data_IF_948417390797
#
_entry.id   IF_948417390797
#
_cell.length_a   1.000
_cell.length_b   1.000
_cell.length_c   1.000
_cell.angle_alpha   90.00
_cell.angle_beta   90.00
_cell.angle_gamma   90.00
#
_symmetry.space_group_name_H-M   'P 1'
#
loop_
_entity.id
_entity.type
_entity.pdbx_description
1 polymer ?
#
# COMPACT_ATOMS: atom_id res chain seq x y z
N UNK A 1 -1.15 12.00 11.22
CA UNK A 1 -1.02 10.36 11.18
C UNK A 1 -0.17 10.00 10.15
N UNK A 2 0.83 9.10 10.18
CA UNK A 2 1.31 8.63 9.40
C UNK A 2 1.03 7.62 8.43
N UNK A 3 1.54 7.06 7.20
CA UNK A 3 1.10 6.59 5.97
C UNK A 3 2.51 5.86 6.02
N UNK A 4 2.34 4.74 5.59
CA UNK A 4 3.45 3.57 5.29
C UNK A 4 3.13 2.68 4.07
N UNK A 5 3.51 2.97 3.36
CA UNK A 5 3.57 1.63 2.25
C UNK A 5 4.28 0.87 2.04
N UNK A 6 4.11 -0.27 2.11
CA UNK A 6 5.28 -1.67 2.08
C UNK A 6 4.69 -2.45 0.38
N UNK A 7 5.74 -2.38 -0.32
CA UNK A 7 5.98 -3.35 -1.16
C UNK A 7 6.25 -4.39 -1.10
N UNK A 8 5.37 -5.90 -1.11
CA UNK A 8 5.32 -6.99 -0.73
C UNK A 8 5.77 -7.96 -2.09
N UNK A 9 6.00 -9.21 -2.04
CA UNK A 9 6.20 -10.39 -3.01
C UNK A 9 4.88 -10.92 -3.03
N UNK A 10 4.92 -11.91 -3.77
CA UNK A 10 3.94 -12.91 -3.81
C UNK A 10 3.30 -14.12 -2.46
N UNK A 11 5.09 -14.01 -1.77
CA UNK A 11 5.18 -14.53 -0.40
C UNK A 11 4.70 -13.83 0.74
N UNK A 12 4.24 -12.43 0.17
CA UNK A 12 3.72 -11.35 1.01
C UNK A 12 4.93 -10.84 2.20
N UNK A 13 6.12 -11.29 1.62
CA UNK A 13 7.55 -10.75 2.15
C UNK A 13 7.85 -9.44 1.56
N UNK A 14 8.52 -8.46 2.61
CA UNK A 14 8.93 -7.09 1.97
C UNK A 14 10.01 -6.65 1.42
N UNK A 15 9.41 -6.15 0.28
CA UNK A 15 10.26 -5.94 -0.54
C UNK A 15 11.45 -4.50 -0.79
N UNK A 16 10.02 -3.51 -0.79
CA UNK A 16 10.13 -1.93 -0.57
C UNK A 16 9.38 -1.82 0.45
N UNK A 17 9.94 -0.17 1.55
CA UNK A 17 9.07 0.21 2.05
C UNK A 17 9.08 1.90 2.03
N UNK A 18 8.12 2.64 1.98
CA UNK A 18 8.00 4.08 2.00
C UNK A 18 7.45 4.91 3.20
N UNK A 19 8.04 5.57 3.51
CA UNK A 19 7.55 6.34 4.89
C UNK A 19 7.01 7.41 4.70
N UNK A 20 5.93 7.77 5.68
CA UNK A 20 5.08 9.48 5.06
C UNK A 20 4.81 9.50 3.54
N UNK A 21 3.95 8.58 3.52
CA UNK A 21 3.72 8.87 2.05
C UNK A 21 2.60 9.73 2.04
N UNK A 22 2.31 10.94 0.87
CA UNK A 22 1.49 11.34 0.72
C UNK A 22 0.46 10.91 0.21
N UNK A 23 -0.68 10.32 0.57
CA UNK A 23 -1.75 10.41 0.18
C UNK A 23 -2.98 10.94 0.24
N UNK A 24 -3.49 10.97 -0.50
CA UNK A 24 -5.21 11.88 -0.77
C UNK A 24 -6.05 10.81 0.04
N UNK A 25 -6.29 9.60 0.12
CA UNK A 25 -6.93 8.72 0.55
C UNK A 25 -6.51 7.62 0.61
N UNK A 26 -6.75 6.94 1.81
CA UNK A 26 -6.39 5.22 2.15
C UNK A 26 -7.13 4.34 1.22
N UNK A 27 -6.17 3.60 0.16
CA UNK A 27 -7.03 2.60 -0.52
C UNK A 27 -7.44 1.53 0.22
N UNK A 28 -8.59 0.82 -0.07
CA UNK A 28 -9.15 -0.44 0.53
C UNK A 28 -8.48 -1.32 -0.34
N UNK A 29 -8.26 -2.40 0.54
CA UNK A 29 -8.08 -4.04 0.27
C UNK A 29 -8.70 -4.27 -0.90
N UNK A 30 -7.86 -5.18 -1.61
CA UNK A 30 -7.70 -5.27 -3.49
C UNK A 30 -8.12 -3.79 -4.27
N UNK A 31 -8.15 -3.13 -3.72
CA UNK A 31 -7.99 -1.56 -4.70
C UNK A 31 -6.74 -1.60 -5.80
N UNK A 32 -6.69 -1.27 -6.88
CA UNK A 32 -5.90 -1.13 -7.82
C UNK A 32 -5.14 0.51 -7.16
N UNK A 33 -4.04 0.02 -7.40
CA UNK A 33 -3.10 1.92 -7.54
C UNK A 33 -2.25 1.64 -8.57
N UNK A 34 -2.39 2.51 -9.56
CA UNK A 34 -0.94 2.96 -10.61
C UNK A 34 -0.16 3.55 -9.78
N UNK A 35 0.92 2.81 -9.93
CA UNK A 35 2.47 3.55 -9.89
C UNK A 35 2.39 4.98 -10.11
N UNK A 36 2.75 5.78 -9.58
CA UNK A 36 3.69 6.73 -10.27
C UNK A 36 4.48 6.97 -11.20
N UNK A 37 4.90 6.05 -11.43
CA UNK A 37 6.23 5.45 -12.05
C UNK A 37 6.13 5.71 -13.52
N UNK A 38 6.49 5.38 -14.78
CA UNK A 38 6.81 5.77 -16.08
C UNK A 38 6.71 4.29 -16.50
N UNK A 39 7.18 3.28 -15.82
CA UNK A 39 7.00 1.97 -16.08
C UNK A 39 5.35 1.22 -16.28
N UNK A 40 4.48 2.02 -15.84
CA UNK A 40 2.91 1.84 -16.17
C UNK A 40 2.77 0.83 -14.95
N UNK A 41 3.53 0.23 -13.76
CA UNK A 41 3.48 -0.88 -13.31
C UNK A 41 2.18 -0.27 -12.43
N UNK A 42 1.39 -1.54 -12.30
CA UNK A 42 -0.08 -1.98 -11.55
C UNK A 42 0.24 -2.40 -10.37
N UNK A 43 0.06 -1.78 -9.11
CA UNK A 43 0.56 -2.93 -7.76
C UNK A 43 -1.70 -2.88 -7.39
N UNK A 44 -1.81 -4.36 -6.79
CA UNK A 44 -2.50 -4.30 -5.96
C UNK A 44 -2.63 -4.22 -4.15
N UNK A 45 -3.20 -3.81 -3.63
CA UNK A 45 -3.53 -3.69 -2.19
C UNK A 45 -3.88 -4.92 -1.41
N UNK A 46 -2.79 -5.56 -1.02
CA UNK A 46 -3.21 -6.79 -0.61
C UNK A 46 -3.75 -7.10 0.62
N UNK A 47 -3.80 -5.42 2.10
CA UNK A 47 -4.03 -5.50 3.05
C UNK A 47 -3.65 -3.96 3.41
N UNK A 48 -5.00 -3.55 4.41
CA UNK A 48 -4.48 -1.83 4.87
C UNK A 48 -4.42 -2.61 6.74
N UNK A 49 -3.62 -2.32 7.48
CA UNK A 49 -3.37 -2.49 8.78
C UNK A 49 -3.08 -0.63 9.50
N UNK A 50 -4.83 -0.27 10.07
CA UNK A 50 -4.32 0.18 11.01
C UNK A 50 -3.32 -0.06 12.08
N UNK A 51 -2.74 0.88 13.08
CA UNK A 51 -1.98 0.74 14.27
C UNK A 51 -2.70 2.42 14.91
N UNK A 52 -3.24 2.21 15.90
CA UNK A 52 -3.52 3.17 17.21
C UNK A 52 -2.06 2.82 18.52
N UNK A 53 -1.29 3.51 18.89
CA UNK A 53 -0.49 3.83 19.77
C UNK A 53 -1.45 4.32 21.14
N UNK A 54 -1.76 3.46 22.00
CA UNK A 54 -2.60 3.76 23.08
C UNK A 54 -1.71 4.55 24.23
N UNK A 55 -0.68 4.77 23.74
CA UNK A 55 0.45 5.54 24.82
C UNK A 55 0.72 6.86 24.00
N UNK A 56 0.33 7.32 22.80
CA UNK A 56 -0.02 8.46 22.22
C UNK A 56 -1.16 8.32 20.89
N UNK A 57 -1.85 8.68 21.72
CA UNK A 57 -3.17 8.77 21.46
C UNK A 57 -3.29 9.71 19.86
N UNK A 58 -2.76 10.62 19.56
CA UNK A 58 -2.62 11.37 18.41
C UNK A 58 -1.42 10.97 17.40
N UNK A 59 -0.63 9.69 17.68
CA UNK A 59 -0.38 8.85 16.82
C UNK A 59 -1.24 7.78 16.13
N UNK A 60 -1.50 8.06 15.25
CA UNK A 60 -2.33 6.76 14.09
C UNK A 60 -1.10 6.73 13.31
N UNK A 61 -0.79 5.23 12.82
CA UNK A 61 -0.44 5.10 11.86
C UNK A 61 -0.81 4.12 11.11
N UNK A 62 -0.73 4.05 9.38
CA UNK A 62 -1.61 3.24 8.94
C UNK A 62 -0.28 2.28 7.80
N UNK A 63 -0.48 1.35 7.53
CA UNK A 63 0.46 0.51 6.94
C UNK A 63 -0.29 -0.28 5.76
N UNK A 64 -0.01 -0.08 4.59
CA UNK A 64 -0.81 -0.13 3.22
C UNK A 64 0.53 -1.21 2.68
N UNK A 65 0.16 -2.58 2.64
CA UNK A 65 0.64 -3.73 1.93
C UNK A 65 0.03 -3.84 0.20
N UNK A 66 1.00 -3.16 -0.89
CA UNK A 66 0.98 -3.87 -1.87
C UNK A 66 1.60 -4.33 -2.82
N UNK A 67 1.23 -5.37 -3.78
CA UNK A 67 2.30 -6.16 -4.47
C UNK A 67 2.09 -5.95 -6.02
N UNK A 68 2.85 -5.88 -6.17
CA UNK A 68 3.06 -5.96 -8.27
C UNK A 68 2.31 -6.91 -8.65
N UNK A 69 0.97 -6.14 -9.62
CA UNK A 69 0.40 -7.04 -10.72
C UNK A 69 1.05 -7.20 -12.30
N UNK A 70 0.63 -8.02 -12.96
CA UNK A 70 0.96 -7.99 -14.17
C UNK A 70 -0.09 -7.04 -15.02
N UNK A 71 0.01 -6.21 -15.95
CA UNK A 71 -0.40 -5.41 -16.44
C UNK A 71 -1.91 -5.87 -17.30
N UNK A 72 -1.70 -7.27 -17.66
CA UNK A 72 -2.92 -8.16 -17.92
C UNK A 72 -3.94 -8.24 -16.94
N UNK A 73 -3.28 -8.59 -15.76
CA UNK A 73 -4.32 -9.33 -14.48
C UNK A 73 -5.50 -7.70 -14.06
N UNK A 74 -4.54 -6.13 -14.25
CA UNK A 74 -5.28 -5.11 -13.85
C UNK A 74 -6.42 -4.63 -14.69
N UNK A 75 -6.40 -5.21 -16.49
CA UNK A 75 -7.47 -4.99 -17.49
C UNK A 75 -8.59 -5.79 -16.99
N UNK A 76 -8.92 -6.97 -15.80
CA UNK A 76 -9.82 -8.18 -15.62
C UNK A 76 -10.72 -8.07 -14.45
N UNK A 77 -10.39 -6.95 -13.68
CA UNK A 77 -11.06 -6.10 -12.64
C UNK A 77 -11.92 -5.22 -12.87
#
# INVERSE_FOLDING_TARGET
MRYRIVEVDEDGKELRQEENAQLNSIPGTGDLIAGEGNDGQAYIVDAVVHHNFIVEPELHSVTIKIRKIDNDEAKRV
#
